data_IF_801096755038
#
_entry.id   IF_801096755038
#
_cell.length_a   1.000
_cell.length_b   1.000
_cell.length_c   1.000
_cell.angle_alpha   90.00
_cell.angle_beta   90.00
_cell.angle_gamma   90.00
#
_symmetry.space_group_name_H-M   'P 1'
#
loop_
_entity.id
_entity.type
_entity.pdbx_description
1 polymer ?
#
# COMPACT_ATOMS: atom_id res chain seq x y z
N UNK A 1 -6.26 20.00 1.33
CA UNK A 1 -5.89 18.56 0.00
C UNK A 1 -6.99 18.67 -0.66
N UNK A 2 -7.61 18.03 -1.43
CA UNK A 2 -8.65 17.79 -2.46
C UNK A 2 -8.58 17.01 -3.70
N UNK A 3 -9.78 16.84 -3.70
CA UNK A 3 -10.48 15.51 -5.11
C UNK A 3 -11.31 15.90 -5.80
N UNK A 4 -11.36 15.62 -6.78
CA UNK A 4 -12.76 15.37 -7.92
C UNK A 4 -12.98 14.48 -8.32
N UNK A 5 -14.15 13.96 -8.93
CA UNK A 5 -14.30 12.64 -10.00
C UNK A 5 -15.27 12.95 -11.20
N UNK A 6 -14.50 12.34 -11.90
CA UNK A 6 -15.31 12.45 -13.53
C UNK A 6 -16.44 11.54 -13.48
N UNK A 7 -17.82 11.53 -13.48
CA UNK A 7 -18.73 10.61 -14.38
C UNK A 7 -19.27 10.65 -15.86
N UNK A 8 -19.03 9.25 -16.23
CA UNK A 8 -19.24 9.23 -17.74
C UNK A 8 -20.88 9.47 -18.03
N UNK A 9 -21.72 8.90 -16.83
CA UNK A 9 -23.19 9.40 -17.54
C UNK A 9 -23.44 11.24 -17.62
N UNK A 10 -23.18 11.78 -17.07
CA UNK A 10 -23.10 13.37 -17.00
C UNK A 10 -21.82 14.27 -17.81
N UNK A 11 -21.32 12.96 -17.97
CA UNK A 11 -19.41 13.81 -19.00
C UNK A 11 -19.23 14.74 -18.19
N UNK A 12 -19.36 14.98 -17.11
CA UNK A 12 -18.77 16.45 -16.35
C UNK A 12 -17.63 15.78 -14.83
N UNK A 13 -16.47 16.40 -14.60
CA UNK A 13 -16.06 16.64 -13.25
C UNK A 13 -17.02 17.37 -12.33
N UNK A 14 -17.07 16.50 -11.02
CA UNK A 14 -17.51 17.40 -9.59
C UNK A 14 -17.01 18.32 -9.38
N UNK A 15 -17.72 19.04 -8.32
CA UNK A 15 -17.39 20.01 -7.86
C UNK A 15 -15.95 19.71 -6.94
N UNK A 16 -15.17 20.33 -6.29
CA UNK A 16 -13.63 20.32 -5.61
C UNK A 16 -13.98 20.00 -4.46
N UNK A 17 -13.66 18.75 -3.72
CA UNK A 17 -14.08 18.32 -2.30
C UNK A 17 -12.54 18.57 -1.77
N UNK A 18 -12.88 19.19 -0.64
CA UNK A 18 -11.84 19.51 0.41
C UNK A 18 -11.44 19.20 1.66
N UNK A 19 -10.41 18.33 1.69
CA UNK A 19 -9.82 18.59 3.74
C UNK A 19 -8.66 18.96 3.69
N UNK A 20 -8.72 19.79 4.95
CA UNK A 20 -7.40 20.02 5.90
C UNK A 20 -6.50 19.11 5.68
N UNK A 21 -4.88 19.71 5.41
CA UNK A 21 -3.69 18.94 5.37
C UNK A 21 -3.26 18.80 6.92
N UNK A 22 -3.06 17.68 7.33
CA UNK A 22 -2.26 17.60 8.75
C UNK A 22 -1.02 17.64 8.84
N UNK A 23 -0.45 18.00 7.54
CA UNK A 23 0.84 18.68 7.87
C UNK A 23 1.69 19.36 5.73
N UNK A 24 2.43 19.72 6.27
CA UNK A 24 3.10 19.82 4.47
C UNK A 24 3.28 19.02 3.31
N UNK A 25 2.20 18.92 2.73
CA UNK A 25 2.33 18.19 1.70
C UNK A 25 2.46 18.64 0.65
N UNK A 26 3.39 17.89 -0.20
CA UNK A 26 4.38 18.34 -1.29
C UNK A 26 3.54 17.63 -3.00
N UNK A 27 2.86 16.20 -3.11
CA UNK A 27 2.28 15.41 -3.71
C UNK A 27 1.99 14.26 -3.38
N UNK A 28 1.25 14.07 -4.27
CA UNK A 28 0.67 12.22 -4.66
C UNK A 28 1.33 11.70 -5.49
N UNK A 29 2.33 10.71 -5.14
CA UNK A 29 2.99 10.29 -5.64
C UNK A 29 2.26 8.94 -6.70
N UNK A 30 2.12 7.88 -5.98
CA UNK A 30 1.77 6.92 -6.14
C UNK A 30 0.11 6.57 -6.51
N UNK A 31 -0.26 6.16 -7.18
CA UNK A 31 -1.72 5.82 -7.55
C UNK A 31 -2.66 5.40 -6.36
N UNK A 32 -3.54 6.13 -6.56
CA UNK A 32 -4.66 5.87 -5.46
C UNK A 32 -5.27 4.13 -5.60
N UNK A 33 -5.55 3.48 -4.23
CA UNK A 33 -5.79 2.35 -4.14
C UNK A 33 -7.35 2.32 -3.67
N UNK A 34 -7.93 1.17 -4.74
CA UNK A 34 -9.15 1.62 -4.34
C UNK A 34 -9.72 -0.10 -3.35
N UNK A 35 -9.92 0.56 -2.12
CA UNK A 35 -10.33 -0.89 -1.04
C UNK A 35 -11.96 -0.48 -0.98
N UNK A 36 -12.66 -1.22 -0.99
CA UNK A 36 -13.99 -1.68 -1.20
C UNK A 36 -14.56 -0.18 -1.97
N UNK A 37 -15.41 0.74 -1.26
CA UNK A 37 -15.78 1.58 -1.38
C UNK A 37 -14.95 3.05 -1.46
N UNK A 38 -13.82 2.88 -0.99
CA UNK A 38 -13.12 3.74 -0.78
C UNK A 38 -12.07 3.87 -1.48
N UNK A 39 -11.17 5.23 -1.99
CA UNK A 39 -10.09 5.57 -2.67
C UNK A 39 -9.19 5.98 -1.64
N UNK A 40 -7.62 5.43 -1.56
CA UNK A 40 -6.62 5.90 -0.70
C UNK A 40 -5.56 6.37 -1.46
N UNK A 41 -4.66 7.45 -0.98
CA UNK A 41 -3.50 8.03 -1.30
C UNK A 41 -2.57 7.98 0.09
N UNK A 42 -1.49 8.02 -0.01
CA UNK A 42 -0.16 8.49 1.24
C UNK A 42 0.35 9.70 0.67
N UNK A 43 0.05 11.48 0.94
CA UNK A 43 0.41 12.42 0.63
C UNK A 43 1.63 12.10 1.23
N UNK A 44 2.40 12.48 -0.02
CA UNK A 44 4.14 12.77 0.06
C UNK A 44 4.08 14.20 0.73
N UNK A 45 4.84 14.16 1.99
CA UNK A 45 5.19 15.44 2.86
C UNK A 45 6.23 15.19 3.96
N UNK A 46 6.16 16.65 4.71
CA UNK A 46 6.93 16.36 6.10
C UNK A 46 5.72 15.36 7.11
N UNK A 47 5.32 14.71 6.78
CA UNK A 47 4.70 13.86 7.62
C UNK A 47 4.09 12.78 7.51
N UNK A 48 3.18 12.19 8.16
CA UNK A 48 2.33 10.81 7.46
C UNK A 48 1.25 10.11 7.41
N UNK A 49 0.11 10.28 7.09
CA UNK A 49 -1.13 10.24 6.63
C UNK A 49 -1.65 9.47 5.82
N UNK A 50 -3.19 8.64 6.07
CA UNK A 50 -3.80 8.41 4.68
C UNK A 50 -4.76 9.60 4.13
N UNK A 51 -4.89 10.05 3.05
CA UNK A 51 -5.98 10.10 2.51
C UNK A 51 -7.06 9.56 2.30
N UNK A 52 -8.11 9.67 2.58
CA UNK A 52 -9.55 8.63 2.37
C UNK A 52 -10.25 9.42 1.64
N UNK A 53 -10.79 8.90 0.02
CA UNK A 53 -11.86 9.57 -0.35
C UNK A 53 -12.93 8.35 -1.02
N UNK A 54 -14.35 8.52 0.40
CA UNK A 54 -15.33 7.74 0.10
C UNK A 54 -16.11 8.11 -0.71
N UNK A 55 -16.44 7.24 -2.06
CA UNK A 55 -17.08 7.43 -3.19
C UNK A 55 -18.61 7.70 -2.75
N UNK A 56 -19.32 6.99 -1.93
CA UNK A 56 -20.84 6.91 -1.92
C UNK A 56 -20.97 8.43 -1.29
N UNK A 57 -20.04 8.48 -0.11
CA UNK A 57 -20.54 10.03 0.50
C UNK A 57 -19.76 10.90 0.13
N UNK A 58 -18.77 10.93 -1.01
CA UNK A 58 -18.06 12.02 -1.50
C UNK A 58 -17.81 12.59 -0.55
N UNK A 59 -16.68 12.35 0.13
CA UNK A 59 -16.09 13.31 1.26
C UNK A 59 -14.60 12.71 1.74
N UNK A 60 -14.12 13.46 2.12
CA UNK A 60 -12.37 13.73 2.27
C UNK A 60 -12.51 13.37 3.70
N UNK A 61 -11.31 12.33 4.08
CA UNK A 61 -11.20 12.06 5.59
C UNK A 61 -9.63 11.98 5.50
N UNK A 62 -8.61 12.41 6.28
CA UNK A 62 -7.39 12.26 7.19
C UNK A 62 -7.52 10.93 7.90
N UNK A 63 -7.14 10.01 7.54
CA UNK A 63 -6.70 8.80 8.47
C UNK A 63 -5.35 8.82 9.09
N UNK A 64 -5.23 9.05 10.01
CA UNK A 64 -3.61 9.37 11.53
C UNK A 64 -2.97 7.74 10.57
N UNK A 65 -1.64 7.94 10.49
CA UNK A 65 -0.90 6.91 10.50
C UNK A 65 -0.48 6.22 11.77
N UNK A 66 -0.03 5.11 11.71
CA UNK A 66 -0.31 4.06 13.17
C UNK A 66 0.84 4.92 13.34
N UNK A 67 0.49 4.97 14.90
CA UNK A 67 1.78 5.79 16.09
C UNK A 67 3.04 5.36 16.63
N UNK A 68 3.39 4.35 16.06
CA UNK A 68 5.00 3.60 16.08
C UNK A 68 4.85 2.90 15.00
N UNK A 69 5.14 2.94 13.59
CA UNK A 69 5.59 2.41 12.67
C UNK A 69 6.87 2.06 12.80
N UNK A 70 7.55 0.50 12.47
CA UNK A 70 8.76 0.59 12.09
C UNK A 70 9.02 0.68 10.85
N UNK A 71 8.82 2.70 10.42
CA UNK A 71 9.25 2.66 9.14
C UNK A 71 9.94 3.82 8.69
N UNK A 72 10.22 3.92 7.90
CA UNK A 72 11.45 5.18 7.41
C UNK A 72 10.16 5.94 6.57
N UNK A 73 9.50 6.02 5.49
CA UNK A 73 8.89 6.22 4.75
C UNK A 73 7.36 5.46 3.98
N UNK A 74 6.35 6.08 3.65
CA UNK A 74 5.21 5.77 3.25
C UNK A 74 5.59 4.92 1.84
N UNK A 75 6.82 5.23 1.22
CA UNK A 75 7.52 4.79 -0.12
C UNK A 75 7.19 2.95 0.33
N UNK A 76 7.82 2.39 1.36
CA UNK A 76 8.01 1.09 1.75
C UNK A 76 6.62 0.39 2.18
N UNK A 77 5.37 1.54 2.15
CA UNK A 77 4.11 1.03 2.32
C UNK A 77 2.71 0.51 1.59
N UNK A 78 2.08 -0.36 1.90
CA UNK A 78 0.71 -0.67 1.18
C UNK A 78 -0.26 -0.56 1.55
N UNK A 79 -1.08 0.11 1.34
CA UNK A 79 -2.43 -0.44 1.76
C UNK A 79 -3.48 -1.52 0.64
N UNK A 80 -4.43 -2.10 1.79
CA UNK A 80 -5.10 -3.26 1.08
C UNK A 80 -6.17 -3.51 1.90
N UNK A 81 -7.24 -4.34 1.78
CA UNK A 81 -8.48 -5.42 2.16
C UNK A 81 -8.05 -6.61 2.57
N UNK A 82 -8.25 -6.08 3.75
CA UNK A 82 -7.64 -7.37 5.19
C UNK A 82 -9.07 -7.99 5.19
N UNK A 83 -8.81 -9.40 6.10
CA UNK A 83 -9.52 -10.33 6.40
C UNK A 83 -10.82 -9.48 7.11
N UNK A 84 -12.12 -9.62 6.88
CA UNK A 84 -13.25 -9.10 7.37
C UNK A 84 -13.49 -8.16 6.74
N UNK A 85 -12.86 -7.37 5.89
CA UNK A 85 -13.12 -5.96 5.63
C UNK A 85 -12.36 -4.43 5.69
N UNK A 86 -11.34 -5.34 6.87
CA UNK A 86 -10.81 -4.25 7.61
C UNK A 86 -9.79 -3.45 6.01
N UNK A 87 -9.78 -2.10 6.78
CA UNK A 87 -8.29 -1.44 5.93
C UNK A 87 -6.99 -1.83 6.67
N UNK A 88 -6.42 -2.23 5.89
CA UNK A 88 -5.17 -3.59 6.07
C UNK A 88 -3.88 -2.19 5.58
N UNK A 89 -2.47 -2.18 6.22
CA UNK A 89 -1.53 -1.41 6.09
C UNK A 89 -0.20 -2.39 6.24
N UNK A 90 0.13 -2.96 5.46
CA UNK A 90 1.74 -3.12 5.22
C UNK A 90 2.85 -2.16 5.60
N UNK A 91 3.71 -2.40 6.42
CA UNK A 91 4.73 -1.30 6.58
C UNK A 91 6.53 -2.14 6.57
N UNK A 92 7.48 -1.54 5.61
CA UNK A 92 8.38 -2.10 5.63
C UNK A 92 9.32 -1.31 6.18
N UNK A 93 10.32 -1.94 7.61
CA UNK A 93 11.84 -1.30 7.64
C UNK A 93 12.75 -1.57 7.11
N UNK A 94 13.81 -1.58 7.08
CA UNK A 94 15.41 -2.47 6.58
C UNK A 94 15.56 -3.73 7.19
N UNK A 95 14.92 -3.69 8.42
CA UNK A 95 15.16 -5.13 9.18
C UNK A 95 13.75 -6.33 9.33
N UNK A 96 12.39 -5.61 9.23
CA UNK A 96 11.14 -5.94 9.63
C UNK A 96 10.12 -5.32 8.72
N UNK A 97 8.92 -6.48 8.69
CA UNK A 97 7.93 -6.14 7.75
C UNK A 97 6.62 -6.05 9.36
N UNK A 98 5.69 -5.38 8.91
CA UNK A 98 4.89 -5.35 9.77
C UNK A 98 3.61 -5.04 9.57
N UNK A 99 2.06 -5.80 9.72
CA UNK A 99 0.72 -5.86 8.65
C UNK A 99 -0.15 -5.24 10.44
N UNK A 100 -0.60 -4.28 10.05
CA UNK A 100 -1.64 -3.50 10.37
C UNK A 100 -3.04 -3.29 9.99
N UNK A 101 -4.08 -3.84 11.19
CA UNK A 101 -5.66 -3.26 10.54
C UNK A 101 -6.20 -2.41 11.30
N UNK A 102 -7.28 -1.76 10.91
CA UNK A 102 -7.55 -0.66 11.14
C UNK A 102 -9.02 -1.36 12.00
N UNK A 103 -9.17 -0.90 13.15
CA UNK A 103 -10.02 -1.96 14.12
C UNK A 103 -10.61 -0.89 14.83
N UNK A 104 -12.18 -1.02 14.92
CA UNK A 104 -13.20 -0.45 16.08
C UNK A 104 -12.89 -1.33 17.43
N UNK A 105 -12.19 -0.46 18.15
CA UNK A 105 -11.67 -0.75 19.63
C UNK A 105 -12.68 -0.76 20.66
N UNK A 106 -13.00 -1.63 21.75
CA UNK A 106 -14.42 -1.45 22.90
C UNK A 106 -14.80 -0.31 23.42
N UNK A 107 -14.06 0.74 22.97
CA UNK A 107 -14.23 2.52 23.65
C UNK A 107 -14.96 2.84 22.04
N UNK A 108 -15.28 1.81 21.03
CA UNK A 108 -16.15 2.58 19.62
C UNK A 108 -15.29 3.60 18.66
N UNK A 109 -13.83 3.74 19.10
CA UNK A 109 -12.97 4.35 18.71
C UNK A 109 -12.07 3.35 17.49
N UNK A 110 -12.03 3.83 16.63
CA UNK A 110 -10.92 2.96 15.23
C UNK A 110 -9.88 3.41 15.29
N UNK A 111 -9.26 2.50 15.41
CA UNK A 111 -7.53 2.67 15.84
C UNK A 111 -6.55 1.54 14.74
N UNK A 112 -5.54 2.10 14.86
CA UNK A 112 -4.62 0.83 13.92
C UNK A 112 -4.34 0.06 14.63
N UNK A 113 -4.07 -1.02 14.75
CA UNK A 113 -4.21 -2.84 15.55
C UNK A 113 -2.93 -3.18 14.85
N UNK A 114 -1.58 -3.43 15.71
CA UNK A 114 -0.76 -4.43 14.98
C UNK A 114 -1.01 -6.10 15.02
N UNK A 115 -1.13 -6.18 13.83
CA UNK A 115 -1.62 -7.76 13.64
C UNK A 115 -0.26 -9.09 13.97
N UNK A 116 0.33 -8.56 12.88
CA UNK A 116 2.02 -9.61 12.48
C UNK A 116 2.78 -8.09 12.54
N UNK A 117 3.93 -9.32 12.91
CA UNK A 117 5.42 -8.69 12.57
C UNK A 117 6.83 -9.58 12.19
N UNK A 118 7.24 -9.94 11.15
CA UNK A 118 8.24 -10.47 10.80
C UNK A 118 9.06 -10.10 10.38
N UNK A 119 10.61 -10.92 10.23
CA UNK A 119 12.00 -10.63 9.79
C UNK A 119 11.65 -10.27 8.66
N UNK A 120 12.18 -8.90 7.78
CA UNK A 120 12.36 -9.26 6.47
C UNK A 120 13.26 -9.81 6.03
N UNK A 121 14.30 -9.90 5.88
CA UNK A 121 15.59 -11.00 6.00
C UNK A 121 14.89 -12.26 5.69
N UNK A 122 14.41 -12.78 6.41
CA UNK A 122 13.73 -14.48 6.51
C UNK A 122 12.48 -14.39 5.25
N UNK A 123 11.60 -13.41 5.38
CA UNK A 123 10.20 -13.25 4.96
C UNK A 123 10.88 -13.25 3.01
N UNK A 124 12.27 -12.76 2.51
CA UNK A 124 12.85 -12.46 1.57
C UNK A 124 13.66 -13.83 1.36
N UNK A 125 13.91 -14.48 2.02
CA UNK A 125 14.69 -15.46 1.83
C UNK A 125 16.21 -14.86 1.83
N UNK A 126 16.65 -13.88 2.41
CA UNK A 126 17.74 -13.21 1.76
C UNK A 126 18.94 -13.83 2.53
N UNK A 127 20.06 -14.35 1.90
CA UNK A 127 20.90 -14.72 2.81
C UNK A 127 21.81 -13.99 3.37
N UNK A 128 22.75 -14.38 3.99
CA UNK A 128 23.39 -13.51 5.23
C UNK A 128 24.49 -12.65 4.54
N UNK A 129 23.94 -11.03 5.23
CA UNK A 129 24.77 -10.67 4.50
C UNK A 129 23.81 -9.79 3.16
N UNK A 130 22.94 -9.92 2.80
CA UNK A 130 22.25 -9.00 2.11
C UNK A 130 21.70 -7.78 2.83
N UNK A 131 22.07 -6.62 2.40
CA UNK A 131 21.55 -5.18 2.95
C UNK A 131 20.45 -4.71 2.25
N UNK A 132 19.03 -4.97 3.33
CA UNK A 132 17.81 -4.55 3.13
C UNK A 132 17.69 -3.08 2.95
N UNK A 133 18.71 -1.89 3.02
CA UNK A 133 19.02 -0.87 2.84
C UNK A 133 18.40 0.12 1.74
N UNK A 134 18.42 -0.76 0.96
CA UNK A 134 18.25 -0.72 -0.77
C UNK A 134 16.57 -1.27 -0.99
N UNK A 135 15.95 -1.59 -0.11
CA UNK A 135 14.74 -1.82 -0.39
C UNK A 135 13.38 -1.18 -1.17
N UNK A 136 13.33 -1.67 -2.36
CA UNK A 136 12.13 -0.65 -3.19
C UNK A 136 11.08 -0.97 -3.44
N UNK A 137 9.67 -0.75 -2.86
CA UNK A 137 8.79 -1.11 -3.57
C UNK A 137 8.09 -0.98 -5.28
N UNK A 138 8.47 -1.57 -5.95
CA UNK A 138 8.11 -1.57 -7.87
C UNK A 138 6.96 -1.33 -7.94
N UNK A 139 5.84 -1.84 -6.95
CA UNK A 139 4.37 -1.99 -7.73
C UNK A 139 3.56 -2.86 -6.52
N UNK A 140 2.19 -2.58 -6.74
CA UNK A 140 1.22 -3.62 -6.23
C UNK A 140 0.39 -3.85 -7.12
N UNK A 141 -0.23 -5.42 -6.64
CA UNK A 141 -1.70 -5.80 -7.29
C UNK A 141 -2.71 -5.88 -6.61
N UNK A 142 -3.38 -5.38 -6.72
CA UNK A 142 -4.76 -5.06 -5.99
C UNK A 142 -5.60 -6.45 -5.77
N UNK A 143 -6.14 -6.95 -6.81
CA UNK A 143 -6.81 -8.24 -7.00
C UNK A 143 -6.55 -9.63 -5.96
N UNK A 144 -5.15 -9.31 -5.87
CA UNK A 144 -4.31 -10.60 -5.50
C UNK A 144 -3.41 -10.42 -4.24
N UNK A 145 -3.29 -8.94 -3.92
CA UNK A 145 -2.91 -8.52 -2.74
C UNK A 145 -0.90 -8.85 -2.57
N UNK A 146 -0.28 -8.63 -3.48
CA UNK A 146 0.91 -9.28 -4.28
C UNK A 146 1.51 -7.62 -4.21
N UNK A 147 2.64 -7.16 -3.81
CA UNK A 147 3.69 -6.46 -3.83
C UNK A 147 4.88 -6.64 -4.21
N UNK A 148 5.43 -5.71 -5.06
CA UNK A 148 6.43 -6.04 -5.82
C UNK A 148 7.47 -5.15 -4.83
N UNK A 149 9.10 -5.89 -4.70
CA UNK A 149 10.31 -5.41 -4.01
C UNK A 149 11.21 -5.26 -4.93
N UNK A 150 11.84 -4.75 -4.95
CA UNK A 150 13.03 -4.91 -5.18
C UNK A 150 14.32 -4.65 -3.91
N UNK A 151 15.27 -6.00 -3.56
CA UNK A 151 16.21 -6.19 -2.78
C UNK A 151 17.55 -6.43 -3.37
N UNK A 152 19.04 -5.66 -3.23
CA UNK A 152 19.55 -5.53 -3.95
C UNK A 152 19.82 -6.15 -5.40
N UNK A 153 19.36 -5.64 -6.10
CA UNK A 153 19.10 -6.21 -8.10
C UNK A 153 17.95 -6.94 -7.81
N UNK A 154 17.72 -7.38 -6.91
CA UNK A 154 16.66 -8.86 -6.85
C UNK A 154 15.54 -8.28 -6.59
N UNK A 155 14.32 -8.49 -8.20
CA UNK A 155 12.55 -8.34 -7.58
C UNK A 155 12.18 -9.78 -6.68
N UNK A 156 11.76 -9.71 -6.18
CA UNK A 156 10.51 -10.66 -4.76
C UNK A 156 9.19 -10.04 -5.15
N UNK A 157 8.69 -11.34 -5.22
CA UNK A 157 7.05 -11.20 -5.21
C UNK A 157 6.70 -11.37 -3.39
N UNK A 158 6.28 -10.65 -3.01
CA UNK A 158 5.49 -10.57 -1.41
C UNK A 158 3.85 -10.97 -1.44
N UNK A 159 3.18 -11.65 -1.37
CA UNK A 159 2.37 -11.95 -1.12
C UNK A 159 1.70 -11.89 0.68
N UNK A 160 0.84 -10.65 0.57
CA UNK A 160 0.53 -9.75 2.04
C UNK A 160 0.41 -10.94 2.84
N UNK A 161 -1.10 -11.77 2.93
CA UNK A 161 -1.69 -12.32 3.56
C UNK A 161 -1.00 -13.48 4.29
N UNK A 162 -0.17 -14.23 3.58
CA UNK A 162 0.71 -15.46 4.29
C UNK A 162 2.14 -15.00 4.69
N UNK A 163 2.43 -13.79 3.93
CA UNK A 163 3.79 -13.34 4.09
C UNK A 163 5.36 -14.52 3.87
N UNK A 164 4.79 -14.81 2.48
CA UNK A 164 5.69 -16.15 1.45
C UNK A 164 5.79 -14.73 0.50
N UNK A 165 7.46 -15.06 0.36
CA UNK A 165 7.96 -14.58 -1.14
C UNK A 165 8.39 -15.05 -1.87
N UNK A 166 8.64 -14.76 -3.32
CA UNK A 166 9.75 -15.74 -4.42
C UNK A 166 10.46 -14.92 -4.95
N UNK A 167 11.25 -14.98 -5.04
CA UNK A 167 12.45 -13.95 -6.03
C UNK A 167 11.90 -14.85 -7.61
N UNK A 168 11.92 -13.38 -8.23
CA UNK A 168 11.65 -13.72 -9.15
C UNK A 168 12.38 -13.89 -10.94
N UNK A 169 13.44 -12.29 -10.79
CA UNK A 169 14.70 -11.86 -11.74
C UNK A 169 15.68 -10.85 -11.23
N UNK A 170 16.75 -11.05 -11.59
CA UNK A 170 17.50 -9.91 -11.46
C UNK A 170 17.93 -8.90 -12.17
N UNK A 171 17.76 -7.77 -11.74
CA UNK A 171 17.93 -6.41 -12.56
C UNK A 171 18.55 -5.39 -11.93
N UNK A 172 19.53 -4.39 -12.53
CA UNK A 172 19.76 -3.19 -12.67
C UNK A 172 19.33 -2.01 -12.62
N UNK A 173 17.81 -2.10 -13.24
CA UNK A 173 17.14 -0.92 -13.38
C UNK A 173 15.78 -1.35 -12.17
N UNK A 174 16.12 -0.23 -11.83
CA UNK A 174 14.77 0.09 -10.55
C UNK A 174 13.78 1.10 -11.52
N UNK A 175 13.13 0.79 -12.18
CA UNK A 175 11.92 1.32 -12.52
C UNK A 175 10.51 1.14 -12.11
N UNK A 176 9.71 1.83 -11.48
CA UNK A 176 8.03 1.50 -10.99
C UNK A 176 7.42 -0.06 -11.95
N UNK A 177 6.93 -0.75 -11.18
CA UNK A 177 6.11 -1.38 -12.15
C UNK A 177 4.63 -1.14 -11.92
N UNK A 178 3.83 -1.87 -13.06
CA UNK A 178 2.43 -1.60 -12.79
C UNK A 178 1.85 -3.20 -13.31
N UNK A 179 2.03 -3.88 -11.89
CA UNK A 179 1.98 -5.42 -12.02
C UNK A 179 -0.05 -5.25 -12.24
N UNK A 180 0.03 -6.53 -13.04
CA UNK A 180 -1.49 -6.26 -13.94
C UNK A 180 -1.94 -7.91 -13.61
N UNK A 181 -2.48 -8.62 -12.60
CA UNK A 181 -2.89 -9.60 -12.34
C UNK A 181 -4.04 -10.43 -13.47
N UNK A 182 -4.11 -10.96 -14.47
CA UNK A 182 -5.63 -11.67 -15.19
C UNK A 182 -5.32 -13.01 -14.57
N UNK A 183 -6.42 -13.50 -14.88
CA UNK A 183 -6.92 -14.81 -14.53
C UNK A 183 -6.96 -15.65 -16.17
N UNK A 184 -6.26 -16.69 -16.52
CA UNK A 184 -6.08 -17.35 -17.52
C UNK A 184 -7.04 -18.77 -17.54
N UNK A 185 -6.78 -18.92 -16.48
CA UNK A 185 -7.36 -20.15 -16.04
C UNK A 185 -8.31 -20.45 -14.78
N UNK A 186 -8.86 -20.48 -14.29
CA UNK A 186 -9.48 -20.71 -12.97
C UNK A 186 -9.15 -20.83 -11.66
N UNK A 187 -8.20 -20.48 -11.08
CA UNK A 187 -7.16 -20.92 -9.94
C UNK A 187 -6.21 -20.22 -10.07
N UNK A 188 -5.71 -19.89 -11.10
CA UNK A 188 -3.95 -19.15 -12.19
C UNK A 188 -3.90 -17.88 -12.33
N UNK A 189 -3.36 -17.15 -11.59
CA UNK A 189 -2.97 -15.69 -12.36
C UNK A 189 -2.04 -15.89 -12.72
N UNK A 190 -1.66 -15.32 -14.01
CA UNK A 190 -0.94 -14.34 -14.72
C UNK A 190 -0.50 -12.88 -14.92
N UNK A 191 0.65 -12.95 -14.01
CA UNK A 191 1.39 -11.59 -13.66
C UNK A 191 1.83 -11.11 -15.14
N UNK A 192 1.44 -10.30 -15.39
CA UNK A 192 1.93 -9.22 -16.68
C UNK A 192 2.62 -7.74 -16.06
N UNK A 193 4.17 -7.42 -16.25
CA UNK A 193 4.12 -5.83 -15.96
C UNK A 193 4.12 -4.96 -17.23
N UNK A 194 3.60 -3.89 -17.04
CA UNK A 194 4.21 -2.98 -17.96
C UNK A 194 5.34 -1.84 -17.49
#
# INVERSE_FOLDING_TARGET
>A
MFACFYTSETGRWSNLIFTPAPFLVFAFVDPGILVGHSLYWFPTGLGSAILQFDLDRQTLAVIEWPSNPNCYSHYMSQIFLAEGGYLGLVTLSYDSLQIWERKVCSEGVTRWVLQRTAELNKVLELGSGVKTSHLVRLGYAEDVKVMLLCADSSVFMLQIDSLQSRKLWETNIMSSLHPYASTYVAGTYVFTMQ
#
